data_IF_095672027819
#
_entry.id   IF_095672027819
#
_cell.length_a   1.000
_cell.length_b   1.000
_cell.length_c   1.000
_cell.angle_alpha   90.00
_cell.angle_beta   90.00
_cell.angle_gamma   90.00
#
_symmetry.space_group_name_H-M   'P 1'
#
loop_
_entity.id
_entity.type
_entity.pdbx_description
1 polymer ?
#
# COMPACT_ATOMS: atom_id res chain seq x y z
N UNK A 1 -26.34 9.56 41.29
CA UNK A 1 -25.97 8.34 41.08
C UNK A 1 -26.46 7.60 39.70
N UNK A 2 -27.82 8.27 39.18
CA UNK A 2 -28.08 7.79 37.70
C UNK A 2 -26.98 8.43 36.74
N UNK A 3 -26.72 9.46 37.02
CA UNK A 3 -25.91 10.26 36.04
C UNK A 3 -24.67 9.07 35.84
N UNK A 4 -23.65 8.86 36.44
CA UNK A 4 -22.95 7.88 36.75
C UNK A 4 -23.36 6.63 35.36
N UNK A 5 -24.07 6.56 35.93
CA UNK A 5 -24.92 5.05 35.22
C UNK A 5 -25.08 5.10 33.79
N UNK A 6 -25.62 6.41 33.30
CA UNK A 6 -25.53 7.05 32.22
C UNK A 6 -24.10 7.35 31.04
N UNK A 7 -23.82 8.05 31.83
CA UNK A 7 -22.43 8.21 31.73
C UNK A 7 -21.10 7.17 31.08
N UNK A 8 -21.51 5.46 32.18
CA UNK A 8 -20.21 4.76 31.94
C UNK A 8 -21.56 4.21 30.82
N UNK A 9 -22.42 3.81 30.78
CA UNK A 9 -23.50 3.36 29.42
C UNK A 9 -22.99 3.40 28.42
N UNK A 10 -23.02 5.09 27.87
CA UNK A 10 -22.30 5.90 26.81
C UNK A 10 -21.24 5.29 26.31
N UNK A 11 -20.10 5.08 27.22
CA UNK A 11 -19.00 4.69 27.44
C UNK A 11 -18.56 3.61 26.65
N UNK A 12 -19.22 2.55 27.83
CA UNK A 12 -19.21 1.10 27.13
C UNK A 12 -19.75 0.99 25.58
N UNK A 13 -21.03 1.68 25.48
CA UNK A 13 -21.46 1.43 23.82
C UNK A 13 -20.53 1.87 22.72
N UNK A 14 -19.69 2.59 23.09
CA UNK A 14 -18.55 3.28 21.87
C UNK A 14 -17.52 2.24 21.86
N UNK A 15 -17.44 1.32 22.65
CA UNK A 15 -16.18 0.10 22.71
C UNK A 15 -16.88 -0.81 22.00
N UNK A 16 -18.02 -1.61 22.08
CA UNK A 16 -18.52 -2.45 21.03
C UNK A 16 -18.98 -1.90 20.18
N UNK A 17 -19.30 -0.66 19.52
CA UNK A 17 -19.54 -0.27 18.08
C UNK A 17 -18.43 -0.27 17.53
N UNK A 18 -17.15 -0.08 18.06
CA UNK A 18 -15.84 0.28 17.47
C UNK A 18 -15.43 -1.13 17.24
N UNK A 19 -16.01 -2.27 17.76
CA UNK A 19 -14.84 -3.53 17.94
C UNK A 19 -16.52 -4.06 16.81
N UNK A 20 -17.45 -3.60 16.65
CA UNK A 20 -17.88 -4.38 15.83
C UNK A 20 -17.45 -3.71 13.87
N UNK A 21 -17.52 -2.62 14.18
CA UNK A 21 -17.31 -1.97 12.76
C UNK A 21 -15.68 -2.23 12.29
N UNK A 22 -14.53 -2.45 13.85
CA UNK A 22 -13.05 -3.48 13.60
C UNK A 22 -13.05 -4.07 12.33
N UNK A 23 -14.47 -5.27 13.10
CA UNK A 23 -14.66 -7.01 12.60
C UNK A 23 -14.88 -6.94 11.26
N UNK A 24 -15.71 -5.71 11.02
CA UNK A 24 -16.31 -5.32 9.26
C UNK A 24 -15.55 -5.10 8.50
N UNK A 25 -14.54 -3.89 8.69
CA UNK A 25 -13.23 -3.63 7.85
C UNK A 25 -12.45 -4.65 8.25
N UNK A 26 -12.00 -5.07 8.38
CA UNK A 26 -11.18 -6.23 8.77
C UNK A 26 -11.53 -7.40 8.09
N UNK A 27 -12.79 -7.73 7.78
CA UNK A 27 -13.59 -8.84 6.64
C UNK A 27 -13.06 -8.20 5.06
N UNK A 28 -13.85 -6.86 5.18
CA UNK A 28 -13.32 -6.33 3.71
C UNK A 28 -12.17 -6.61 3.45
N UNK A 29 -10.81 -6.08 4.06
CA UNK A 29 -9.32 -6.19 3.82
C UNK A 29 -9.12 -7.38 3.28
N UNK A 30 -9.42 -8.13 4.19
CA UNK A 30 -8.84 -9.79 4.07
C UNK A 30 -9.38 -10.44 2.70
N UNK A 31 -10.33 -10.01 2.35
CA UNK A 31 -11.24 -10.48 0.74
C UNK A 31 -10.53 -9.75 0.37
N UNK A 32 -10.36 -8.74 0.24
CA UNK A 32 -9.21 -7.83 -0.72
C UNK A 32 -7.69 -8.11 -0.99
N UNK A 33 -7.09 -8.00 0.56
CA UNK A 33 -5.71 -8.69 0.12
C UNK A 33 -5.18 -10.36 -0.01
N UNK A 34 -6.12 -10.85 0.09
CA UNK A 34 -6.40 -12.72 -0.21
C UNK A 34 -5.65 -13.40 -2.12
N UNK A 35 -6.53 -12.20 -2.63
CA UNK A 35 -6.84 -12.11 -3.85
C UNK A 35 -5.98 -11.69 -4.64
N UNK A 36 -5.24 -10.64 -4.43
CA UNK A 36 -3.81 -10.46 -4.63
C UNK A 36 -2.44 -10.91 -4.38
N UNK A 37 -2.79 -12.19 -2.97
CA UNK A 37 -1.34 -13.15 -2.54
C UNK A 37 -1.39 -14.17 -3.46
N UNK A 38 -2.57 -14.58 -3.29
CA UNK A 38 -2.38 -15.96 -3.84
C UNK A 38 -2.65 -16.44 -5.54
N UNK A 39 -2.31 -15.02 -6.28
CA UNK A 39 -2.06 -15.19 -7.79
C UNK A 39 -0.34 -15.50 -8.15
N UNK A 40 0.55 -15.64 -6.98
CA UNK A 40 1.59 -16.30 -6.68
C UNK A 40 1.79 -17.39 -7.30
N UNK A 41 0.92 -18.17 -7.80
CA UNK A 41 0.70 -19.76 -7.66
C UNK A 41 1.27 -20.16 -9.01
N UNK A 42 2.94 -21.00 -8.77
CA UNK A 42 3.41 -22.24 -9.32
C UNK A 42 4.29 -21.35 -11.19
N UNK A 43 5.27 -21.05 -11.37
CA UNK A 43 6.20 -20.88 -12.66
C UNK A 43 6.08 -22.47 -12.88
N UNK A 44 4.67 -22.50 -13.72
CA UNK A 44 4.32 -23.33 -14.54
C UNK A 44 6.03 -23.58 -15.36
N UNK A 45 6.99 -24.32 -15.28
CA UNK A 45 8.51 -24.66 -16.28
C UNK A 45 7.71 -24.88 -17.61
N UNK A 46 7.77 -23.89 -18.27
CA UNK A 46 7.34 -24.51 -19.82
C UNK A 46 8.37 -25.37 -20.50
N UNK A 47 8.18 -26.62 -20.94
CA UNK A 47 9.11 -27.05 -21.68
C UNK A 47 9.05 -26.42 -23.10
N UNK A 48 9.93 -25.66 -23.56
CA UNK A 48 10.24 -24.84 -24.95
C UNK A 48 10.19 -26.28 -25.08
N UNK A 49 9.26 -26.38 -26.30
CA UNK A 49 9.41 -27.06 -27.26
C UNK A 49 10.31 -26.54 -28.51
N UNK A 50 11.57 -27.48 -28.76
CA UNK A 50 12.37 -26.88 -29.67
C UNK A 50 11.90 -27.31 -30.84
N UNK A 51 11.43 -26.65 -31.38
CA UNK A 51 10.69 -27.18 -33.23
C UNK A 51 11.65 -27.42 -33.98
N UNK A 52 11.92 -28.91 -34.11
CA UNK A 52 13.10 -29.33 -34.75
C UNK A 52 12.93 -28.65 -36.01
N UNK A 53 13.94 -27.98 -36.27
CA UNK A 53 14.80 -28.34 -38.00
C UNK A 53 16.64 -28.94 -37.81
N UNK A 54 16.64 -29.95 -38.23
CA UNK A 54 17.22 -30.75 -38.55
C UNK A 54 18.93 -29.96 -38.98
N UNK A 55 19.77 -29.88 -38.04
CA UNK A 55 21.63 -29.88 -38.33
C UNK A 55 22.09 -30.81 -37.45
N UNK A 56 23.74 -31.64 -37.76
CA UNK A 56 24.20 -32.32 -36.90
C UNK A 56 24.94 -31.85 -35.61
N UNK A 57 25.04 -32.14 -34.50
CA UNK A 57 25.84 -32.36 -33.38
C UNK A 57 26.94 -31.97 -34.33
N UNK A 58 28.22 -31.35 -33.65
CA UNK A 58 29.40 -30.81 -33.14
C UNK A 58 29.76 -29.62 -32.57
N UNK A 59 30.79 -29.24 -31.91
CA UNK A 59 31.73 -28.24 -31.61
C UNK A 59 31.21 -27.93 -30.20
N UNK A 60 31.70 -27.78 -29.20
CA UNK A 60 32.47 -26.98 -27.99
C UNK A 60 33.19 -25.94 -28.72
N UNK A 61 33.19 -24.51 -28.52
CA UNK A 61 34.64 -23.63 -28.55
C UNK A 61 34.63 -22.55 -27.28
N UNK A 62 34.82 -21.55 -26.59
CA UNK A 62 35.15 -21.05 -26.02
C UNK A 62 34.89 -19.41 -26.93
N UNK A 63 34.63 -18.47 -26.42
CA UNK A 63 35.21 -17.12 -26.01
C UNK A 63 35.25 -16.29 -27.52
N UNK A 64 34.53 -15.29 -27.28
CA UNK A 64 34.79 -14.18 -28.68
C UNK A 64 33.63 -13.38 -29.68
N UNK A 65 32.44 -13.07 -29.17
CA UNK A 65 31.41 -12.65 -30.10
C UNK A 65 31.82 -11.49 -30.16
N UNK A 66 32.55 -10.90 -31.48
CA UNK A 66 32.37 -9.64 -32.30
C UNK A 66 30.89 -10.13 -33.31
N UNK A 67 29.85 -9.75 -32.73
CA UNK A 67 28.34 -10.02 -33.64
C UNK A 67 28.74 -8.92 -34.83
N UNK A 68 28.56 -9.67 -35.66
CA UNK A 68 28.56 -8.81 -36.97
C UNK A 68 26.98 -8.85 -37.04
N UNK A 69 26.57 -7.47 -37.28
CA UNK A 69 25.06 -7.07 -37.43
C UNK A 69 24.58 -7.09 -38.60
N UNK A 70 23.87 -8.53 -38.94
CA UNK A 70 23.56 -8.62 -40.29
C UNK A 70 22.40 -9.68 -40.02
N UNK A 71 21.01 -9.29 -40.57
CA UNK A 71 20.14 -10.30 -40.44
C UNK A 71 19.57 -11.49 -39.49
N UNK A 72 20.69 -11.96 -39.06
CA UNK A 72 19.69 -12.88 -37.84
C UNK A 72 18.93 -12.47 -36.66
N UNK A 73 19.19 -11.33 -35.86
CA UNK A 73 18.38 -10.81 -35.06
C UNK A 73 16.90 -10.76 -34.93
N UNK A 74 16.60 -11.20 -36.34
CA UNK A 74 14.80 -10.66 -36.54
C UNK A 74 14.31 -11.78 -36.12
N UNK A 75 15.09 -13.24 -35.94
CA UNK A 75 14.75 -14.34 -35.38
C UNK A 75 14.32 -14.40 -33.61
N UNK A 76 15.21 -13.81 -33.44
CA UNK A 76 15.39 -13.43 -31.74
C UNK A 76 14.04 -12.48 -30.85
N UNK A 77 13.06 -13.02 -30.11
CA UNK A 77 12.34 -12.67 -29.93
C UNK A 77 12.56 -12.56 -28.12
N UNK A 78 12.08 -10.76 -27.48
CA UNK A 78 11.86 -10.64 -26.58
C UNK A 78 10.29 -10.85 -25.61
N UNK A 79 10.49 -11.07 -24.58
CA UNK A 79 8.76 -11.51 -23.83
C UNK A 79 8.51 -10.41 -22.88
N UNK A 80 7.99 -9.58 -22.73
CA UNK A 80 7.39 -8.84 -21.40
C UNK A 80 5.63 -9.95 -20.80
N UNK A 81 5.67 -9.33 -19.57
CA UNK A 81 4.55 -9.33 -19.25
C UNK A 81 3.82 -7.65 -17.98
N UNK A 82 2.62 -7.23 -18.78
CA UNK A 82 2.13 -6.25 -18.00
C UNK A 82 1.63 -6.39 -17.27
N UNK A 83 1.27 -6.18 -15.74
CA UNK A 83 0.54 -6.90 -14.70
C UNK A 83 -0.31 -5.51 -14.11
N UNK A 84 -1.35 -5.49 -13.80
CA UNK A 84 -2.26 -4.92 -13.15
C UNK A 84 -2.73 -5.22 -11.91
N UNK A 85 -2.99 -3.55 -10.91
CA UNK A 85 -3.42 -4.19 -9.55
C UNK A 85 -4.90 -4.89 -9.03
N UNK A 86 -5.68 -4.34 -10.31
CA UNK A 86 -6.68 -4.83 -10.18
C UNK A 86 -7.41 -5.47 -11.68
N UNK A 87 -8.51 -6.13 -11.51
CA UNK A 87 -8.74 -6.94 -12.93
C UNK A 87 -9.71 -5.81 -13.89
N UNK A 88 -8.45 -5.05 -13.88
CA UNK A 88 -8.35 -3.88 -15.48
C UNK A 88 -8.12 -4.51 -16.90
N UNK A 89 -8.26 -5.19 -17.52
CA UNK A 89 -7.84 -5.83 -18.50
C UNK A 89 -9.28 -6.73 -18.57
N UNK A 90 -10.51 -6.83 -17.57
CA UNK A 90 -11.71 -7.34 -17.73
C UNK A 90 -12.35 -6.29 -18.39
N UNK A 91 -11.97 -5.15 -18.33
CA UNK A 91 -12.70 -4.14 -19.22
C UNK A 91 -11.93 -4.05 -20.98
N UNK A 92 -13.13 -3.93 -21.68
CA UNK A 92 -12.20 -4.48 -23.23
C UNK A 92 -11.53 -3.33 -23.59
N UNK A 93 -12.33 -2.04 -23.42
CA UNK A 93 -11.97 -0.76 -24.05
C UNK A 93 -10.75 -0.37 -23.28
N UNK A 94 -10.21 -0.93 -21.93
CA UNK A 94 -8.84 -0.42 -21.23
C UNK A 94 -7.81 -1.54 -21.86
N UNK A 95 -8.17 -3.01 -22.24
CA UNK A 95 -7.00 -4.13 -22.76
C UNK A 95 -6.75 -3.49 -24.27
N UNK A 96 -7.85 -2.51 -25.08
CA UNK A 96 -7.39 -2.12 -26.50
C UNK A 96 -6.47 -1.09 -26.64
N UNK A 97 -6.75 -0.35 -25.38
CA UNK A 97 -5.97 0.94 -25.05
C UNK A 97 -4.46 0.38 -24.64
N UNK A 98 -4.40 -0.24 -24.06
CA UNK A 98 -3.29 -0.85 -23.47
C UNK A 98 -2.24 -1.65 -24.80
N UNK A 99 -3.27 -2.76 -25.72
CA UNK A 99 -2.58 -2.94 -26.80
C UNK A 99 -2.11 -1.50 -27.94
N UNK A 100 -3.42 -0.59 -28.56
CA UNK A 100 -2.19 0.41 -28.82
C UNK A 100 -1.48 1.25 -28.30
N UNK A 101 -1.02 1.18 -27.15
CA UNK A 101 0.24 1.90 -26.76
C UNK A 101 0.98 0.86 -26.49
N UNK A 102 0.76 -0.14 -26.45
CA UNK A 102 1.94 -1.01 -26.57
C UNK A 102 2.67 -1.35 -28.21
N UNK A 103 1.62 -1.28 -28.82
CA UNK A 103 1.29 -1.89 -30.54
C UNK A 103 2.59 -0.52 -31.34
N UNK A 104 2.42 1.02 -30.34
CA UNK A 104 2.82 2.34 -30.67
C UNK A 104 4.72 1.82 -30.49
N UNK A 105 5.26 0.71 -29.52
CA UNK A 105 6.34 0.67 -28.86
C UNK A 105 6.82 -0.82 -29.53
N UNK A 106 6.35 -1.47 -30.85
CA UNK A 106 6.35 -2.44 -31.49
C UNK A 106 5.83 -4.01 -30.50
N UNK A 107 5.38 -3.75 -29.63
CA UNK A 107 5.02 -4.52 -28.90
C UNK A 107 4.19 -5.50 -29.33
N UNK A 108 3.35 -6.95 -29.44
CA UNK A 108 2.63 -7.39 -30.18
C UNK A 108 1.78 -8.03 -29.01
N UNK A 109 0.87 -8.20 -29.14
CA UNK A 109 0.06 -9.11 -27.95
C UNK A 109 0.26 -10.58 -27.85
N UNK A 110 0.91 -11.45 -27.50
CA UNK A 110 1.15 -12.72 -27.34
C UNK A 110 -0.18 -13.69 -26.94
N UNK A 111 -0.39 -13.38 -25.96
CA UNK A 111 -1.91 -13.89 -25.43
C UNK A 111 -2.25 -13.05 -24.08
N UNK A 112 -3.60 -13.31 -23.53
CA UNK A 112 -4.28 -12.77 -22.30
C UNK A 112 -4.20 -13.52 -21.10
N UNK A 113 -3.40 -13.79 -19.95
CA UNK A 113 -3.13 -14.63 -19.10
C UNK A 113 -4.44 -14.79 -18.06
N UNK A 114 -4.55 -13.61 -17.88
CA UNK A 114 -6.29 -13.01 -17.20
C UNK A 114 -6.36 -11.92 -16.93
N UNK A 115 -7.35 -11.37 -16.21
CA UNK A 115 -7.89 -10.15 -16.48
C UNK A 115 -6.69 -8.80 -15.76
N UNK A 116 -5.74 -9.47 -15.26
CA UNK A 116 -4.57 -8.64 -14.44
C UNK A 116 -3.46 -8.65 -15.35
N UNK A 117 -3.06 -9.84 -15.81
CA UNK A 117 -1.84 -10.31 -16.54
C UNK A 117 -1.93 -10.15 -18.40
N UNK A 118 -1.13 -9.45 -18.96
CA UNK A 118 -0.93 -9.56 -20.30
C UNK A 118 0.22 -9.88 -21.14
N UNK A 119 0.00 -11.01 -21.56
CA UNK A 119 2.25 -11.07 -22.36
C UNK A 119 2.23 -10.57 -23.74
N UNK A 120 3.44 -9.75 -24.08
CA UNK A 120 3.49 -9.06 -25.27
C UNK A 120 4.96 -9.78 -25.72
N UNK A 121 5.20 -9.89 -26.98
CA UNK A 121 6.43 -10.28 -27.59
C UNK A 121 6.58 -9.06 -28.96
N UNK A 122 8.35 -8.93 -28.47
CA UNK A 122 8.87 -8.08 -29.45
C UNK A 122 9.85 -8.50 -30.24
N UNK A 123 10.00 -7.96 -31.58
CA UNK A 123 11.78 -8.86 -32.33
C UNK A 123 12.91 -7.73 -31.86
N UNK A 124 14.09 -8.46 -31.53
CA UNK A 124 14.71 -7.63 -30.81
C UNK A 124 15.54 -6.41 -31.36
N UNK A 125 15.47 -6.36 -32.98
CA UNK A 125 15.73 -5.45 -34.33
C UNK A 125 15.22 -4.04 -33.97
N UNK A 126 13.86 -4.16 -33.08
CA UNK A 126 12.91 -3.06 -33.11
C UNK A 126 12.90 -2.44 -31.76
N UNK A 127 14.38 -3.05 -30.72
CA UNK A 127 14.84 -1.95 -29.38
C UNK A 127 15.26 -1.08 -30.00
N UNK A 128 16.37 -0.88 -30.86
CA UNK A 128 17.53 0.40 -31.40
C UNK A 128 16.94 0.78 -32.62
N UNK A 129 15.74 0.66 -33.14
CA UNK A 129 14.91 1.51 -34.31
C UNK A 129 14.36 3.04 -33.61
N UNK A 130 15.29 3.64 -34.74
CA UNK A 130 14.91 4.99 -34.58
C UNK A 130 13.47 5.84 -34.48
N UNK A 131 13.03 5.73 -33.44
CA UNK A 131 11.46 6.19 -33.19
C UNK A 131 11.18 7.59 -33.39
N UNK A 132 10.79 8.29 -34.16
CA UNK A 132 10.19 9.82 -34.83
C UNK A 132 10.09 10.20 -33.27
N UNK A 133 8.55 9.48 -32.83
CA UNK A 133 7.75 9.79 -31.71
C UNK A 133 8.11 8.97 -30.53
N UNK A 134 8.63 9.63 -29.58
CA UNK A 134 8.72 8.35 -28.53
C UNK A 134 7.74 8.87 -27.14
N UNK A 135 6.78 7.59 -27.26
CA UNK A 135 5.97 7.81 -26.25
C UNK A 135 6.38 8.27 -25.24
N UNK A 136 5.42 8.89 -23.79
CA UNK A 136 5.58 10.14 -22.72
C UNK A 136 5.42 8.53 -21.88
N UNK A 137 5.69 7.02 -22.23
CA UNK A 137 6.31 6.38 -20.95
C UNK A 137 6.73 5.10 -21.63
N UNK A 138 7.56 4.34 -20.25
CA UNK A 138 8.54 3.56 -20.87
C UNK A 138 7.88 1.96 -21.48
N UNK A 139 8.54 1.97 -22.71
CA UNK A 139 8.78 0.86 -23.53
C UNK A 139 8.53 -0.68 -22.09
N UNK A 140 9.41 -0.73 -20.90
CA UNK A 140 9.53 -2.03 -20.53
C UNK A 140 8.52 -1.50 -19.03
N UNK A 141 7.60 -0.85 -19.17
CA UNK A 141 7.04 -0.73 -18.11
C UNK A 141 6.32 -2.49 -17.76
N UNK A 142 6.32 -2.66 -16.61
CA UNK A 142 6.08 -3.73 -16.07
C UNK A 142 4.20 -3.74 -15.23
N UNK A 143 4.16 -2.86 -15.10
CA UNK A 143 2.70 -2.43 -14.31
C UNK A 143 1.93 -1.28 -14.95
N UNK A 144 0.67 -1.52 -15.10
CA UNK A 144 -0.16 -0.74 -15.77
C UNK A 144 -0.96 -0.61 -15.39
N UNK A 145 -2.07 0.82 -15.27
CA UNK A 145 -3.14 1.33 -13.85
C UNK A 145 -2.64 2.20 -13.16
N UNK A 146 -3.34 2.85 -11.93
CA UNK A 146 -3.05 4.08 -11.07
C UNK A 146 -2.23 3.12 -9.93
N UNK A 147 -0.90 3.31 -9.72
CA UNK A 147 -0.47 2.53 -8.66
C UNK A 147 -1.32 3.53 -6.80
N UNK A 148 -2.19 3.98 -6.85
CA UNK A 148 -2.71 4.80 -6.16
C UNK A 148 -2.94 4.60 -5.01
N UNK A 149 -1.80 4.27 -4.25
CA UNK A 149 -1.88 4.48 -2.68
C UNK A 149 -2.82 5.08 -1.99
N UNK A 150 -2.80 6.53 -2.66
CA UNK A 150 -3.47 7.68 -2.17
C UNK A 150 -4.80 7.53 -0.97
N UNK A 151 -5.30 6.78 -1.68
CA UNK A 151 -6.68 5.89 -0.89
C UNK A 151 -6.74 5.93 0.79
N UNK A 152 -5.65 4.85 0.37
CA UNK A 152 -5.04 3.69 1.50
C UNK A 152 -4.63 4.65 2.90
N UNK A 153 -3.76 5.90 2.29
CA UNK A 153 -3.09 6.85 3.00
C UNK A 153 -3.93 7.48 3.58
N UNK A 154 -4.98 7.89 3.16
CA UNK A 154 -6.02 8.82 3.26
C UNK A 154 -7.33 8.35 4.77
N UNK A 155 -7.67 6.91 4.29
CA UNK A 155 -8.09 5.97 5.60
C UNK A 155 -7.00 6.35 6.32
N UNK A 156 -5.83 5.66 6.05
CA UNK A 156 -4.92 5.61 7.22
C UNK A 156 -4.61 7.04 8.33
N UNK A 157 -4.61 8.20 7.92
CA UNK A 157 -5.26 9.18 8.69
C UNK A 157 -6.33 9.47 9.34
N UNK A 158 -7.18 8.92 8.94
CA UNK A 158 -8.37 9.14 9.24
C UNK A 158 -8.49 8.43 10.95
N UNK A 159 -8.03 7.06 10.41
CA UNK A 159 -8.37 6.11 11.14
C UNK A 159 -6.89 6.69 12.75
N UNK A 160 -6.32 6.72 12.50
CA UNK A 160 -5.49 7.98 13.40
C UNK A 160 -6.01 8.52 14.08
N UNK A 161 -6.51 9.61 13.34
CA UNK A 161 -7.25 10.23 13.93
C UNK A 161 -8.31 10.61 14.69
N UNK A 162 -8.71 9.61 14.66
CA UNK A 162 -10.18 9.04 15.60
C UNK A 162 -9.59 8.23 16.63
N UNK A 163 -8.44 7.88 16.42
CA UNK A 163 -7.69 7.32 17.99
C UNK A 163 -7.14 8.52 18.83
N UNK A 164 -6.41 9.09 17.62
CA UNK A 164 -5.83 10.31 18.40
C UNK A 164 -6.54 11.68 19.25
N UNK A 165 -7.20 11.90 18.41
CA UNK A 165 -8.73 13.20 18.69
C UNK A 165 -9.10 12.95 20.15
N UNK A 166 -10.48 11.75 20.39
CA UNK A 166 -10.58 11.43 21.69
C UNK A 166 -9.53 11.36 23.30
N UNK A 167 -8.29 11.01 22.77
CA UNK A 167 -7.63 10.91 23.53
C UNK A 167 -7.11 12.17 24.23
N UNK A 168 -6.61 13.24 23.36
CA UNK A 168 -6.21 14.56 23.61
C UNK A 168 -7.56 15.44 24.01
N UNK A 169 -8.64 15.25 23.50
CA UNK A 169 -10.16 15.59 23.99
C UNK A 169 -9.65 15.38 25.62
N UNK A 170 -9.66 14.14 25.80
CA UNK A 170 -10.03 13.63 27.30
C UNK A 170 -8.69 14.42 28.25
N UNK A 171 -7.52 14.05 27.67
CA UNK A 171 -6.49 14.96 28.06
C UNK A 171 -6.46 16.14 28.81
N UNK A 172 -7.58 17.14 27.70
CA UNK A 172 -7.24 18.33 27.60
C UNK A 172 -8.80 18.72 28.58
N UNK A 173 -9.37 18.07 28.91
CA UNK A 173 -10.72 17.83 29.74
C UNK A 173 -10.32 18.00 31.12
N UNK A 174 -9.74 16.75 31.34
CA UNK A 174 -8.99 16.74 32.81
C UNK A 174 -8.05 16.95 33.58
N UNK A 175 -6.63 17.65 32.49
CA UNK A 175 -6.36 18.92 33.27
C UNK A 175 -6.94 20.26 33.47
N UNK A 176 -7.72 20.75 32.83
CA UNK A 176 -8.16 21.87 32.78
C UNK A 176 -9.18 21.45 34.10
N UNK A 177 -10.23 20.61 34.87
CA UNK A 177 -10.93 20.55 35.68
C UNK A 177 -10.15 20.23 36.98
N UNK A 178 -8.40 19.67 36.39
CA UNK A 178 -7.89 19.76 37.87
C UNK A 178 -7.27 20.88 38.57
N UNK A 179 -6.91 21.69 37.01
CA UNK A 179 -6.30 22.79 37.55
C UNK A 179 -7.21 23.91 38.03
N UNK A 180 -8.65 23.62 37.63
CA UNK A 180 -9.79 24.61 38.21
C UNK A 180 -9.93 24.38 39.76
N UNK A 181 -9.74 23.22 40.26
CA UNK A 181 -10.19 22.92 41.47
C UNK A 181 -8.95 23.10 42.10
N UNK A 182 -7.90 23.14 42.16
CA UNK A 182 -6.69 23.54 42.29
C UNK A 182 -6.84 25.24 42.56
N UNK A 183 -6.99 26.11 42.10
CA UNK A 183 -7.58 27.30 42.32
C UNK A 183 -8.51 27.96 43.31
N UNK A 184 -9.37 26.92 43.72
CA UNK A 184 -10.60 27.03 44.94
C UNK A 184 -9.99 26.51 45.83
N UNK A 185 -8.84 26.58 46.16
CA UNK A 185 -8.98 25.59 48.12
C UNK A 185 -8.82 27.05 48.59
N UNK A 186 -9.69 27.17 49.29
CA UNK A 186 -9.30 28.34 50.70
C UNK A 186 -7.92 28.31 51.12
N UNK A 187 -7.50 29.78 51.22
CA UNK A 187 -6.31 29.99 51.93
C UNK A 187 -6.48 28.97 53.23
N UNK A 188 -5.39 28.33 53.56
CA UNK A 188 -5.14 27.83 55.05
C UNK A 188 -5.35 28.71 56.11
N UNK A 189 -6.73 28.19 57.39
CA UNK A 189 -6.37 29.68 58.01
C UNK A 189 -5.16 29.64 59.21
N UNK A 190 -4.96 30.38 59.39
CA UNK A 190 -3.34 30.77 59.95
C UNK A 190 -3.67 30.51 61.21
N UNK A 191 -3.20 29.41 61.96
CA UNK A 191 -3.32 29.56 63.25
C UNK A 191 -2.24 29.99 63.98
N UNK A 192 -3.33 31.10 64.52
CA UNK A 192 -2.64 31.95 65.70
C UNK A 192 -2.34 31.23 67.09
N UNK A 193 -0.70 31.23 67.06
CA UNK A 193 0.13 30.63 68.02
C UNK A 193 0.01 31.42 69.36
N UNK A 194 -0.83 31.15 70.45
CA UNK A 194 -0.69 31.90 71.54
C UNK A 194 1.13 32.66 71.98
N UNK A 195 1.35 33.41 72.59
CA UNK A 195 2.86 33.70 73.18
C UNK A 195 2.45 33.30 74.48
N UNK A 196 3.76 32.86 75.34
CA UNK A 196 4.06 32.26 76.51
C UNK A 196 4.15 32.71 77.01
N UNK A 197 3.50 34.04 78.35
CA UNK A 197 3.85 35.15 79.55
C UNK A 197 5.32 34.73 80.27
N UNK A 198 5.80 35.20 80.94
CA UNK A 198 7.36 34.90 81.34
C UNK A 198 7.21 34.21 82.87
N UNK A 199 8.16 33.86 83.37
CA UNK A 199 8.16 33.81 84.54
C UNK A 199 7.72 34.70 85.93
N UNK A 200 6.79 34.06 86.86
CA UNK A 200 6.66 34.77 88.31
C UNK A 200 8.10 34.60 89.11
N UNK A 201 8.69 35.44 89.83
CA UNK A 201 9.63 34.72 90.17
C UNK A 201 8.93 34.82 92.13
N UNK A 202 8.47 33.76 92.44
CA UNK A 202 8.37 33.70 94.20
C UNK A 202 9.33 34.01 94.95
N UNK A 203 8.89 34.40 96.46
CA UNK A 203 10.27 34.73 97.24
C UNK A 203 10.91 33.85 97.85
#
# INVERSE_FOLDING_TARGET
MVEILIWSLMVGSLGLEAALAGIWVSREQSVAGEKCDDEEEVLTRYESQEDNFNAPENAHSNGNLKSDRNSDDLTVWEYKIVRASRDLFRNPAIFHKLCREEAEVGWILLEKLDDRRVRFKRPIGLRDAPRSNLPPFDPYRSHYGPMSNAMTWAVGIVFLSAIVLPAVLGYALVSTTLNRSRSNWPPTPIQSVPSPDGPETNN
#
